data_IF_926471107373
#
_entry.id   IF_926471107373
#
_cell.length_a   1.000
_cell.length_b   1.000
_cell.length_c   1.000
_cell.angle_alpha   90.00
_cell.angle_beta   90.00
_cell.angle_gamma   90.00
#
_symmetry.space_group_name_H-M   'P 1'
#
loop_
_entity.id
_entity.type
_entity.pdbx_description
1 polymer ?
#
# COMPACT_ATOMS: atom_id res chain seq x y z
N UNK A 1 17.55 -27.75 24.41
CA UNK A 1 19.82 -28.13 23.95
C UNK A 1 19.14 -27.53 22.57
N UNK A 2 20.35 -26.43 22.60
CA UNK A 2 20.43 -25.70 21.17
C UNK A 2 21.23 -26.58 20.71
N UNK A 3 21.17 -26.85 19.27
CA UNK A 3 21.94 -27.15 18.64
C UNK A 3 22.81 -26.21 17.43
N UNK A 4 24.06 -26.20 17.72
CA UNK A 4 25.01 -25.10 16.97
C UNK A 4 25.37 -25.76 15.68
N UNK A 5 25.70 -25.10 14.86
CA UNK A 5 26.49 -25.48 13.30
C UNK A 5 27.85 -25.38 13.78
N UNK A 6 28.59 -25.68 12.52
CA UNK A 6 29.75 -25.81 12.77
C UNK A 6 31.13 -25.10 12.83
N UNK A 7 30.16 -23.75 12.24
CA UNK A 7 30.55 -22.51 12.36
C UNK A 7 30.12 -21.44 13.85
N UNK A 8 29.58 -22.43 14.56
CA UNK A 8 29.05 -21.48 16.03
C UNK A 8 27.81 -20.95 16.27
N UNK A 9 27.46 -20.92 14.65
CA UNK A 9 25.74 -20.57 14.84
C UNK A 9 25.01 -21.33 15.60
N UNK A 10 23.69 -20.44 16.14
CA UNK A 10 22.41 -21.12 16.66
C UNK A 10 22.25 -21.73 15.48
N UNK A 11 21.49 -22.90 15.37
CA UNK A 11 20.62 -23.30 14.32
C UNK A 11 19.35 -23.32 15.62
N UNK A 12 18.25 -22.46 14.80
CA UNK A 12 17.36 -21.97 15.35
C UNK A 12 16.35 -23.24 14.56
N UNK A 13 15.70 -23.90 15.50
CA UNK A 13 14.89 -25.27 15.43
C UNK A 13 13.36 -24.16 14.67
N UNK A 14 13.10 -24.97 13.52
CA UNK A 14 11.80 -24.18 12.36
C UNK A 14 10.83 -24.26 13.21
N UNK A 15 10.50 -23.57 14.27
CA UNK A 15 9.08 -23.04 14.66
C UNK A 15 9.24 -22.42 16.04
N UNK A 16 8.95 -20.99 15.94
CA UNK A 16 8.85 -19.60 16.60
C UNK A 16 9.25 -18.58 15.55
N UNK A 17 8.40 -18.17 15.08
CA UNK A 17 8.13 -16.54 14.72
C UNK A 17 6.67 -16.38 14.48
N UNK A 18 6.58 -16.20 15.52
CA UNK A 18 5.41 -15.16 15.48
C UNK A 18 5.40 -13.94 16.19
N UNK A 19 5.26 -13.01 14.59
CA UNK A 19 5.48 -11.51 14.64
C UNK A 19 6.52 -10.92 14.11
N UNK A 20 6.30 -10.11 13.20
CA UNK A 20 7.10 -9.26 12.56
C UNK A 20 7.65 -9.35 11.31
N UNK A 21 6.89 -9.29 10.12
CA UNK A 21 6.83 -8.75 9.30
C UNK A 21 5.72 -8.39 8.51
N UNK A 22 4.88 -7.60 9.29
CA UNK A 22 4.13 -6.94 8.47
C UNK A 22 4.79 -5.93 7.17
N UNK A 23 4.76 -6.35 6.18
CA UNK A 23 4.99 -5.50 5.08
C UNK A 23 3.93 -4.18 4.85
N UNK A 24 4.69 -3.07 6.13
CA UNK A 24 3.90 -1.96 5.98
C UNK A 24 3.08 -1.21 4.62
N UNK A 25 3.87 -1.61 3.59
CA UNK A 25 3.05 -1.35 2.15
C UNK A 25 1.97 -1.65 2.36
N UNK A 26 1.04 -1.05 2.52
CA UNK A 26 -0.88 -1.35 2.36
C UNK A 26 -0.38 -1.79 0.79
N UNK A 27 -0.36 -2.75 0.49
CA UNK A 27 -0.41 -3.83 -0.46
C UNK A 27 -1.50 -4.12 -1.18
N UNK A 28 -2.14 -3.09 -1.68
CA UNK A 28 -3.66 -2.77 -2.47
C UNK A 28 -3.52 -3.65 -3.73
N UNK A 29 -5.04 -5.37 -2.92
CA UNK A 29 -4.50 -5.87 -4.07
C UNK A 29 -5.90 -5.86 -5.03
N UNK A 30 -5.72 -5.13 -5.70
CA UNK A 30 -6.41 -4.52 -6.97
C UNK A 30 -7.14 -6.55 -7.68
N UNK A 31 -8.24 -6.92 -7.72
CA UNK A 31 -8.92 -8.27 -8.51
C UNK A 31 -7.65 -7.71 -9.91
N UNK A 32 -7.82 -7.48 -10.67
CA UNK A 32 -7.15 -6.85 -12.11
C UNK A 32 -6.10 -5.67 -12.13
N UNK A 33 -5.11 -6.52 -12.24
CA UNK A 33 -3.81 -6.43 -12.33
C UNK A 33 -3.52 -4.67 -12.96
N UNK A 34 -4.55 -4.77 -14.22
CA UNK A 34 -4.31 -3.47 -14.86
C UNK A 34 -4.47 -2.38 -14.08
N UNK A 35 -5.75 -2.35 -12.82
CA UNK A 35 -5.75 -1.76 -12.05
C UNK A 35 -5.15 -1.07 -11.34
N UNK A 36 -3.97 -2.02 -10.73
CA UNK A 36 -2.91 -1.41 -10.08
C UNK A 36 -1.83 -0.74 -10.80
N UNK A 37 -1.71 -1.08 -12.25
CA UNK A 37 -0.74 0.15 -12.81
C UNK A 37 -1.00 1.68 -13.04
N UNK A 38 -2.39 1.82 -12.99
CA UNK A 38 -3.35 2.95 -13.59
C UNK A 38 -2.87 3.20 -11.69
N UNK A 39 -3.31 2.57 -10.67
CA UNK A 39 -3.35 3.08 -9.20
C UNK A 39 -2.26 3.66 -8.81
N UNK A 40 -0.63 2.78 -9.47
CA UNK A 40 0.79 3.03 -9.14
C UNK A 40 1.05 4.43 -9.59
N UNK A 41 1.13 4.61 -11.09
CA UNK A 41 0.47 6.16 -11.83
C UNK A 41 -0.39 7.37 -10.93
N UNK A 42 -0.96 6.90 -10.08
CA UNK A 42 -1.73 7.92 -9.51
C UNK A 42 -0.51 8.53 -8.17
N UNK A 43 -0.16 7.40 -7.36
CA UNK A 43 0.36 7.62 -6.46
C UNK A 43 1.80 8.26 -6.73
N UNK A 44 2.14 7.90 -7.72
CA UNK A 44 3.86 7.95 -7.79
C UNK A 44 3.79 9.30 -8.88
N UNK A 45 2.86 10.09 -9.62
CA UNK A 45 2.66 10.86 -10.43
C UNK A 45 2.35 11.99 -9.49
N UNK A 46 1.45 11.75 -8.11
CA UNK A 46 0.37 12.43 -7.37
C UNK A 46 -0.88 13.43 -7.89
N UNK A 47 -1.27 12.70 -8.59
CA UNK A 47 -2.48 12.90 -9.11
C UNK A 47 -3.68 12.52 -8.16
N UNK A 48 -3.36 12.11 -6.86
CA UNK A 48 -4.32 11.71 -6.41
C UNK A 48 -4.21 13.21 -5.19
N UNK A 49 -3.25 14.05 -5.39
CA UNK A 49 -3.58 15.34 -4.57
C UNK A 49 -4.73 16.73 -4.92
N UNK A 50 -5.18 16.15 -6.78
CA UNK A 50 -6.31 16.82 -7.54
C UNK A 50 -7.31 16.37 -7.15
N UNK A 51 -7.49 15.31 -6.69
CA UNK A 51 -9.10 14.42 -6.54
C UNK A 51 -9.61 15.57 -5.23
N UNK A 52 -10.24 15.70 -5.74
CA UNK A 52 -11.54 16.43 -4.93
C UNK A 52 -12.41 15.39 -4.09
N UNK A 53 -12.61 15.45 -2.57
CA UNK A 53 -13.40 14.29 -1.86
C UNK A 53 -14.70 15.25 -1.54
N UNK A 54 -15.58 14.93 -0.60
CA UNK A 54 -16.60 15.16 -0.29
C UNK A 54 -16.39 16.41 0.70
N UNK A 55 -15.54 16.38 1.43
CA UNK A 55 -14.89 17.30 2.54
C UNK A 55 -14.67 18.83 2.02
N UNK A 56 -13.47 18.61 0.77
CA UNK A 56 -13.45 19.37 0.14
C UNK A 56 -14.50 20.50 -0.94
N UNK A 57 -15.44 19.72 -0.88
CA UNK A 57 -16.81 20.11 -1.48
C UNK A 57 -17.40 21.09 -0.09
N UNK A 58 -17.51 20.45 0.34
CA UNK A 58 -18.53 20.94 2.06
C UNK A 58 -17.86 22.41 2.15
N UNK A 59 -16.30 22.26 2.17
CA UNK A 59 -15.60 23.52 2.13
C UNK A 59 -15.65 24.98 1.04
N UNK A 60 -15.68 24.39 0.01
CA UNK A 60 -15.86 24.92 -1.58
C UNK A 60 -16.78 24.30 -2.20
N UNK A 61 -17.87 24.73 -2.47
CA UNK A 61 -18.78 24.00 -3.11
C UNK A 61 -18.92 24.15 -4.51
N UNK A 62 -18.28 24.69 -5.18
CA UNK A 62 -17.20 25.14 -6.21
C UNK A 62 -16.38 23.53 -6.64
N UNK A 63 -15.57 23.56 -5.98
CA UNK A 63 -15.08 21.82 -6.39
C UNK A 63 -15.74 20.77 -6.65
N UNK A 64 -15.75 20.08 -7.70
CA UNK A 64 -16.60 18.87 -7.89
C UNK A 64 -16.47 17.54 -7.69
N UNK A 65 -16.63 16.82 -7.02
CA UNK A 65 -16.21 15.84 -5.85
C UNK A 65 -16.62 14.56 -6.78
N UNK A 66 -17.02 14.66 -8.13
CA UNK A 66 -17.63 14.04 -8.87
C UNK A 66 -15.89 13.59 -9.54
N UNK A 67 -15.22 14.43 -9.79
CA UNK A 67 -13.89 14.35 -10.67
C UNK A 67 -13.96 14.42 -12.10
N UNK A 68 -14.81 15.10 -12.84
CA UNK A 68 -15.34 14.82 -14.53
C UNK A 68 -14.14 15.09 -15.20
N UNK A 69 -12.99 15.11 -14.81
CA UNK A 69 -11.25 15.40 -15.82
C UNK A 69 -10.88 14.15 -15.51
N UNK A 70 -11.13 12.96 -14.21
CA UNK A 70 -10.03 11.80 -13.58
C UNK A 70 -9.56 11.46 -14.40
N UNK A 71 -10.15 10.68 -15.63
CA UNK A 71 -10.03 9.60 -16.79
C UNK A 71 -9.32 10.05 -17.81
N UNK A 72 -9.69 11.43 -18.43
CA UNK A 72 -9.30 12.02 -19.53
C UNK A 72 -8.12 11.84 -19.73
#
# INVERSE_FOLDING_TARGET
MNLLNSAGYKILSQEDKEGLEGDGGCRLTTKEPAANVVLLDYISSKKWEEVVDFDDHLDDITKDWLNPELFK
#
